data_IF_335072823437
#
_entry.id   IF_335072823437
#
_cell.length_a   1.000
_cell.length_b   1.000
_cell.length_c   1.000
_cell.angle_alpha   90.00
_cell.angle_beta   90.00
_cell.angle_gamma   90.00
#
_symmetry.space_group_name_H-M   'P 1'
#
loop_
_entity.id
_entity.type
_entity.pdbx_description
1 polymer ?
#
# COMPACT_ATOMS: atom_id res chain seq x y z
N UNK A 1 13.59 29.72 -10.74
CA UNK A 1 14.62 30.75 -11.54
C UNK A 1 15.05 30.46 -12.31
N UNK A 2 15.78 29.41 -12.77
CA UNK A 2 16.82 29.32 -13.66
C UNK A 2 16.11 29.15 -15.14
N UNK A 3 14.79 29.07 -14.97
CA UNK A 3 14.14 28.70 -16.72
C UNK A 3 13.29 30.31 -17.09
N UNK A 4 13.46 31.11 -16.06
CA UNK A 4 12.66 32.28 -16.46
C UNK A 4 13.97 33.39 -16.99
N UNK A 5 15.36 33.18 -16.56
CA UNK A 5 16.17 33.67 -17.56
C UNK A 5 16.67 33.30 -19.27
N UNK A 6 16.20 32.08 -18.93
CA UNK A 6 16.53 31.90 -20.18
C UNK A 6 15.35 32.08 -21.42
N UNK A 7 13.83 32.35 -20.73
CA UNK A 7 13.53 33.18 -21.85
C UNK A 7 13.41 34.70 -21.88
N UNK A 8 14.26 35.53 -21.11
CA UNK A 8 14.57 36.91 -21.57
C UNK A 8 15.91 36.87 -22.21
N UNK A 9 16.66 36.10 -22.00
CA UNK A 9 17.45 35.85 -23.16
C UNK A 9 17.26 35.34 -24.54
N UNK A 10 16.17 35.09 -25.28
CA UNK A 10 15.97 34.54 -26.84
C UNK A 10 16.48 33.37 -26.51
N UNK A 11 17.21 32.55 -25.59
CA UNK A 11 17.80 30.79 -25.84
C UNK A 11 17.24 29.89 -26.24
N UNK A 12 15.61 30.28 -25.34
CA UNK A 12 14.60 29.18 -25.11
C UNK A 12 13.56 30.11 -25.32
N UNK A 13 12.25 29.84 -26.41
CA UNK A 13 10.65 29.88 -26.26
C UNK A 13 10.19 29.14 -25.13
N UNK A 14 9.16 29.45 -24.45
CA UNK A 14 8.48 28.79 -23.53
C UNK A 14 7.17 28.25 -24.76
N UNK A 15 7.19 27.09 -24.05
CA UNK A 15 6.00 26.10 -24.62
C UNK A 15 4.55 26.99 -24.32
N UNK A 16 3.47 26.86 -25.72
CA UNK A 16 2.77 27.96 -25.49
C UNK A 16 1.33 27.53 -24.62
N UNK A 17 1.68 26.09 -23.75
CA UNK A 17 0.88 25.89 -22.72
C UNK A 17 1.20 26.78 -21.43
N UNK A 18 2.72 26.84 -21.21
CA UNK A 18 3.36 27.75 -20.19
C UNK A 18 2.75 28.93 -19.89
N UNK A 19 2.81 29.70 -21.61
CA UNK A 19 2.07 30.79 -21.69
C UNK A 19 1.14 31.37 -21.13
N UNK A 20 -0.32 30.21 -21.44
CA UNK A 20 -1.33 30.53 -21.08
C UNK A 20 -1.62 30.45 -19.64
N UNK A 21 -1.00 29.06 -19.07
CA UNK A 21 -0.76 29.18 -17.72
C UNK A 21 -0.22 30.30 -16.93
N UNK A 22 0.77 31.16 -17.12
CA UNK A 22 1.18 32.28 -16.89
C UNK A 22 0.16 33.24 -17.26
N UNK A 23 -0.45 33.73 -17.98
CA UNK A 23 -1.48 35.02 -18.08
C UNK A 23 -2.64 34.95 -17.82
N UNK A 24 -2.91 33.55 -17.39
CA UNK A 24 -4.03 33.37 -16.44
C UNK A 24 -3.65 33.61 -14.66
N UNK A 25 -2.62 33.43 -14.58
CA UNK A 25 -2.32 33.28 -13.38
C UNK A 25 -1.73 35.28 -13.27
N UNK A 26 -1.43 35.52 -13.93
CA UNK A 26 -1.08 37.37 -13.99
C UNK A 26 -2.55 38.13 -14.55
N UNK A 27 -3.22 37.57 -15.09
CA UNK A 27 -5.02 38.01 -15.12
C UNK A 27 -4.88 39.16 -16.55
N UNK A 28 -3.84 38.31 -17.65
CA UNK A 28 -3.67 39.00 -18.39
C UNK A 28 -3.75 38.38 -19.85
N UNK A 29 -3.86 38.98 -21.24
CA UNK A 29 -3.61 38.58 -22.35
C UNK A 29 -2.27 37.64 -22.58
N UNK A 30 -1.96 36.47 -23.10
CA UNK A 30 -0.88 36.11 -23.39
C UNK A 30 0.10 37.43 -24.21
N UNK A 31 -0.23 38.12 -25.01
CA UNK A 31 0.38 39.30 -25.45
C UNK A 31 0.80 40.66 -24.41
N UNK A 32 -0.03 40.50 -23.70
CA UNK A 32 0.06 41.13 -22.27
C UNK A 32 1.41 40.76 -21.52
N UNK A 33 1.84 39.61 -21.40
CA UNK A 33 3.67 38.74 -21.28
C UNK A 33 4.60 39.40 -22.30
N UNK A 34 4.29 39.83 -23.47
CA UNK A 34 5.29 40.28 -24.41
C UNK A 34 5.69 39.18 -25.59
N UNK A 35 5.54 37.74 -24.91
CA UNK A 35 5.55 36.41 -25.27
C UNK A 35 4.82 35.83 -26.33
N UNK A 36 4.40 37.07 -27.68
CA UNK A 36 3.57 36.04 -28.89
C UNK A 36 4.53 36.08 -29.51
N UNK A 37 4.00 34.82 -30.09
CA UNK A 37 4.92 34.86 -32.02
C UNK A 37 4.88 35.60 -32.60
N UNK A 38 5.74 36.17 -32.99
CA UNK A 38 5.77 36.90 -34.39
C UNK A 38 5.37 36.45 -35.77
N UNK A 39 5.04 35.49 -35.90
CA UNK A 39 4.58 34.52 -37.28
C UNK A 39 3.38 33.72 -37.22
N UNK A 40 2.28 34.25 -37.29
CA UNK A 40 1.13 33.68 -37.99
C UNK A 40 -0.18 34.26 -37.36
N UNK A 41 -0.50 35.43 -37.81
CA UNK A 41 -2.27 35.57 -37.75
C UNK A 41 -2.15 36.23 -38.84
N UNK A 42 -2.14 35.92 -40.25
CA UNK A 42 -3.34 36.12 -41.27
C UNK A 42 -4.00 35.10 -41.79
N UNK A 43 -5.25 35.63 -41.20
CA UNK A 43 -7.02 34.81 -41.87
C UNK A 43 -7.26 34.38 -40.97
N UNK A 44 -8.68 35.03 -40.23
CA UNK A 44 -9.40 34.49 -40.15
C UNK A 44 -10.45 35.95 -39.62
N UNK A 45 -11.54 36.24 -40.15
CA UNK A 45 -11.89 37.46 -40.27
C UNK A 45 -11.70 38.66 -41.24
N UNK A 46 -12.03 38.26 -42.05
CA UNK A 46 -12.76 39.11 -43.22
C UNK A 46 -13.41 38.89 -44.47
N UNK A 47 -14.80 38.43 -44.06
CA UNK A 47 -15.90 38.06 -44.53
C UNK A 47 -17.23 37.84 -44.75
N UNK A 48 -17.76 39.19 -44.23
CA UNK A 48 -18.44 40.00 -44.10
C UNK A 48 -19.04 41.27 -45.32
N UNK A 49 -19.42 41.15 -46.31
CA UNK A 49 -20.14 42.25 -46.91
C UNK A 49 -18.94 43.05 -47.69
N UNK A 50 -19.39 42.53 -49.39
CA UNK A 50 -19.33 43.35 -50.36
C UNK A 50 -18.89 42.89 -51.85
N UNK A 51 -19.34 42.23 -52.25
CA UNK A 51 -19.20 42.40 -54.05
C UNK A 51 -20.43 42.00 -54.63
N UNK A 52 -21.23 42.86 -54.88
CA UNK A 52 -22.46 43.34 -56.32
C UNK A 52 -21.16 43.18 -56.86
N UNK A 53 -21.46 42.40 -58.55
CA UNK A 53 -21.10 42.75 -59.60
C UNK A 53 -20.33 42.13 -60.71
N UNK A 54 -20.77 41.32 -61.55
CA UNK A 54 -20.53 41.07 -63.10
C UNK A 54 -19.14 39.40 -63.23
N UNK A 55 -19.56 38.87 -64.09
CA UNK A 55 -20.44 38.37 -64.63
C UNK A 55 -20.73 36.83 -65.08
N UNK A 56 -21.82 36.40 -65.02
CA UNK A 56 -22.17 34.44 -65.11
C UNK A 56 -21.00 33.97 -65.83
N UNK A 57 -19.78 33.43 -65.76
CA UNK A 57 -19.23 32.83 -66.63
C UNK A 57 -20.53 31.11 -66.33
N UNK A 58 -20.59 30.87 -67.58
CA UNK A 58 -21.60 29.04 -67.84
C UNK A 58 -20.37 28.32 -67.20
N UNK A 59 -19.95 27.46 -66.16
CA UNK A 59 -19.22 26.35 -65.93
C UNK A 59 -20.13 25.30 -66.85
N UNK A 60 -19.39 24.74 -68.05
CA UNK A 60 -19.72 23.43 -68.30
C UNK A 60 -20.82 22.48 -67.59
N UNK A 61 -21.66 22.05 -67.73
CA UNK A 61 -22.20 21.04 -66.67
C UNK A 61 -22.21 19.89 -67.07
N UNK A 62 -20.52 19.15 -66.55
CA UNK A 62 -19.78 17.60 -67.19
C UNK A 62 -18.74 17.49 -66.03
N UNK A 63 -19.29 17.82 -64.61
CA UNK A 63 -18.49 17.35 -63.87
C UNK A 63 -19.13 17.05 -62.18
N UNK A 64 -20.04 17.10 -62.28
CA UNK A 64 -21.12 16.26 -61.69
C UNK A 64 -20.97 15.08 -60.85
N UNK A 65 -20.12 14.70 -61.06
CA UNK A 65 -20.02 12.87 -60.87
C UNK A 65 -19.70 12.63 -59.80
N UNK A 66 -19.73 13.35 -58.59
CA UNK A 66 -20.04 12.79 -57.45
C UNK A 66 -21.38 11.70 -57.11
N UNK A 67 -20.43 10.29 -57.36
CA UNK A 67 -21.30 9.22 -57.33
C UNK A 67 -21.72 9.40 -55.99
N UNK A 68 -23.70 9.00 -55.94
CA UNK A 68 -23.90 8.82 -54.85
C UNK A 68 -23.68 7.33 -54.53
N UNK A 69 -23.05 7.40 -53.51
CA UNK A 69 -22.89 5.94 -52.94
C UNK A 69 -24.11 5.41 -52.56
N UNK A 70 -23.83 4.23 -52.85
CA UNK A 70 -25.34 3.22 -53.06
C UNK A 70 -25.13 2.88 -51.52
N UNK A 71 -26.62 2.32 -51.40
CA UNK A 71 -26.74 2.11 -49.77
C UNK A 71 -26.00 0.89 -49.50
N UNK A 72 -25.54 0.23 -50.46
CA UNK A 72 -24.75 -0.56 -49.69
C UNK A 72 -23.15 -0.27 -49.03
N UNK A 73 -22.41 0.62 -50.09
CA UNK A 73 -21.33 1.63 -49.82
C UNK A 73 -21.46 2.57 -48.52
N UNK A 74 -22.49 3.36 -48.38
CA UNK A 74 -22.99 4.52 -47.38
C UNK A 74 -22.99 3.72 -45.74
N UNK A 75 -23.64 1.61 -46.17
CA UNK A 75 -23.39 0.83 -45.15
C UNK A 75 -21.96 0.49 -44.53
N UNK A 76 -21.30 0.43 -45.52
CA UNK A 76 -19.98 -0.14 -45.82
C UNK A 76 -19.31 0.51 -44.56
N UNK A 77 -19.28 2.02 -45.12
CA UNK A 77 -18.66 3.29 -44.48
C UNK A 77 -18.58 3.43 -43.04
N UNK A 78 -20.53 3.41 -42.76
CA UNK A 78 -20.68 3.53 -41.18
C UNK A 78 -20.15 2.30 -40.64
N UNK A 79 -20.01 0.78 -41.00
CA UNK A 79 -19.61 -0.44 -40.49
C UNK A 79 -18.46 0.27 -39.84
N UNK A 80 -17.14 0.52 -41.00
CA UNK A 80 -15.83 1.15 -40.97
C UNK A 80 -15.75 2.01 -40.02
N UNK A 81 -16.74 3.21 -39.66
CA UNK A 81 -16.27 4.17 -39.16
C UNK A 81 -16.58 3.80 -37.13
N UNK A 82 -18.09 2.49 -37.32
CA UNK A 82 -18.27 2.14 -35.55
C UNK A 82 -17.18 1.89 -35.33
N UNK A 83 -16.65 0.73 -36.79
CA UNK A 83 -15.43 -0.34 -35.78
C UNK A 83 -14.33 0.70 -35.46
N UNK A 84 -13.43 1.95 -35.88
CA UNK A 84 -12.51 2.50 -35.64
C UNK A 84 -13.29 3.47 -34.43
N UNK A 85 -14.66 3.64 -34.43
CA UNK A 85 -15.10 4.63 -33.07
C UNK A 85 -14.67 3.67 -32.11
N UNK A 86 -14.85 2.44 -32.03
CA UNK A 86 -14.61 1.35 -30.96
C UNK A 86 -13.04 0.70 -30.84
N UNK A 87 -12.56 0.43 -31.78
CA UNK A 87 -11.21 0.86 -31.55
C UNK A 87 -10.37 1.85 -30.85
N UNK A 88 -10.95 3.30 -31.24
CA UNK A 88 -10.22 4.33 -30.66
C UNK A 88 -10.96 4.08 -29.12
N UNK A 89 -12.09 4.28 -29.09
CA UNK A 89 -12.71 3.78 -27.53
C UNK A 89 -11.80 2.56 -26.42
N UNK A 90 -11.04 1.58 -27.45
CA UNK A 90 -10.74 0.69 -27.00
C UNK A 90 -9.22 0.89 -26.39
N UNK A 91 -8.71 1.65 -27.57
CA UNK A 91 -7.18 2.62 -27.51
C UNK A 91 -7.10 3.17 -26.60
N UNK A 92 -8.46 4.30 -26.00
CA UNK A 92 -8.03 5.32 -24.94
C UNK A 92 -7.49 4.55 -23.54
N UNK A 93 -6.33 5.20 -23.77
CA UNK A 93 -5.87 5.28 -22.14
C UNK A 93 -5.78 6.77 -21.54
N UNK A 94 -5.82 6.99 -20.37
CA UNK A 94 -5.39 8.25 -20.09
C UNK A 94 -4.29 8.16 -19.56
N UNK A 95 -3.43 7.42 -19.36
CA UNK A 95 -2.23 6.46 -18.98
C UNK A 95 -1.65 6.04 -19.67
N UNK A 96 -0.24 6.21 -19.80
CA UNK A 96 0.38 5.70 -20.80
C UNK A 96 1.54 5.09 -19.60
N UNK A 97 2.65 4.27 -20.55
CA UNK A 97 2.82 3.03 -19.64
C UNK A 97 4.07 3.51 -18.81
N UNK A 98 4.88 4.44 -19.38
CA UNK A 98 6.04 5.16 -18.26
C UNK A 98 5.44 5.32 -16.95
N UNK A 99 4.19 6.18 -17.29
CA UNK A 99 3.54 6.81 -15.55
C UNK A 99 2.79 5.73 -14.80
N UNK A 100 2.22 4.92 -15.69
CA UNK A 100 2.07 2.88 -14.96
C UNK A 100 3.29 2.62 -14.14
N UNK A 101 4.15 2.57 -14.91
CA UNK A 101 6.46 1.95 -14.22
C UNK A 101 6.53 2.26 -13.55
N UNK A 102 6.18 3.83 -13.54
CA UNK A 102 6.84 4.97 -12.33
C UNK A 102 5.93 4.78 -11.00
N UNK A 103 4.57 4.51 -11.20
CA UNK A 103 3.72 4.36 -9.94
C UNK A 103 4.02 3.18 -9.51
N UNK A 104 4.09 2.52 -10.24
CA UNK A 104 4.35 0.39 -9.86
C UNK A 104 5.76 0.83 -9.23
N UNK A 105 7.09 1.60 -9.26
CA UNK A 105 8.44 1.65 -8.87
C UNK A 105 8.17 2.50 -7.61
N UNK A 106 7.18 3.87 -7.34
CA UNK A 106 6.91 4.24 -5.96
C UNK A 106 6.71 3.50 -4.85
N UNK A 107 4.88 2.83 -5.44
CA UNK A 107 4.41 1.49 -4.64
C UNK A 107 5.24 0.67 -3.94
N UNK A 108 6.74 0.01 -4.96
CA UNK A 108 7.61 -0.66 -4.10
C UNK A 108 8.69 0.10 -3.15
N UNK A 109 9.03 1.37 -3.17
CA UNK A 109 10.27 1.99 -2.42
C UNK A 109 8.96 2.51 -1.31
N UNK A 110 7.70 2.86 -1.23
CA UNK A 110 6.78 3.24 -0.12
C UNK A 110 7.06 1.57 0.63
N UNK A 111 6.35 0.71 0.21
CA UNK A 111 6.31 -0.76 0.39
C UNK A 111 8.30 -1.54 1.48
N UNK A 112 9.10 -0.66 0.78
CA UNK A 112 10.71 -1.02 1.53
C UNK A 112 10.26 0.26 2.81
N UNK A 113 10.30 1.57 2.59
CA UNK A 113 10.30 2.14 3.50
C UNK A 113 9.40 1.96 4.69
N UNK A 114 7.87 1.41 4.43
CA UNK A 114 7.68 0.81 5.18
C UNK A 114 7.89 -0.04 6.49
N UNK A 115 8.63 -0.42 6.60
CA UNK A 115 9.65 -1.51 7.66
C UNK A 115 10.31 -0.32 8.55
N UNK A 116 10.78 0.62 8.10
CA UNK A 116 11.41 1.17 9.28
C UNK A 116 10.94 2.45 9.52
N UNK A 117 10.04 3.23 8.68
CA UNK A 117 9.44 4.66 8.77
C UNK A 117 8.26 4.42 10.04
N UNK A 118 8.00 5.07 11.07
CA UNK A 118 7.37 5.63 11.82
C UNK A 118 5.36 5.56 10.92
N UNK A 119 4.85 4.63 12.14
CA UNK A 119 3.60 5.12 11.02
C UNK A 119 2.96 6.07 10.49
N UNK A 120 2.98 6.85 11.24
CA UNK A 120 1.83 7.97 11.32
C UNK A 120 2.96 8.62 9.92
N UNK A 121 3.91 9.41 9.80
CA UNK A 121 4.73 9.29 8.71
C UNK A 121 4.67 8.98 7.53
N UNK A 122 4.19 7.61 7.50
CA UNK A 122 4.11 6.53 6.44
C UNK A 122 3.00 6.82 5.91
N UNK A 123 1.86 6.89 7.06
CA UNK A 123 0.33 7.18 6.29
C UNK A 123 0.30 8.53 5.80
N UNK A 124 0.91 9.66 5.36
CA UNK A 124 0.79 10.73 4.93
C UNK A 124 1.27 9.86 3.05
N UNK A 125 2.38 9.49 3.21
CA UNK A 125 2.97 9.06 2.10
C UNK A 125 1.80 8.13 0.86
N UNK A 126 1.62 7.67 1.83
CA UNK A 126 0.37 6.29 1.55
C UNK A 126 -0.85 6.87 0.85
N UNK A 127 -1.32 8.06 1.60
CA UNK A 127 -2.15 8.40 1.13
C UNK A 127 -2.03 9.36 0.06
N UNK A 128 -0.89 10.17 0.04
CA UNK A 128 -0.32 10.89 -1.80
C UNK A 128 -0.72 9.98 -2.95
N UNK A 129 -0.06 8.23 -2.74
CA UNK A 129 -0.03 7.99 -3.70
C UNK A 129 -1.08 6.94 -3.63
N UNK A 130 -2.02 6.74 -3.14
CA UNK A 130 -3.46 6.22 -3.06
C UNK A 130 -4.32 7.47 -3.84
N UNK A 131 -4.15 8.72 -3.42
CA UNK A 131 -4.91 9.88 -4.20
C UNK A 131 -4.52 9.89 -5.70
N UNK A 132 -2.81 9.52 -6.35
CA UNK A 132 -2.60 9.86 -7.30
C UNK A 132 -3.03 8.24 -8.22
N UNK A 133 -3.29 7.29 -7.55
CA UNK A 133 -3.52 5.71 -7.89
C UNK A 133 -4.99 6.07 -8.42
N UNK A 134 -6.11 6.68 -7.42
CA UNK A 134 -7.47 7.10 -7.45
C UNK A 134 -7.39 8.20 -8.71
N UNK A 135 -6.91 9.02 -8.73
CA UNK A 135 -7.43 10.14 -9.99
C UNK A 135 -6.79 9.19 -11.34
N UNK A 136 -5.93 8.23 -11.53
CA UNK A 136 -5.98 7.53 -12.88
C UNK A 136 -7.13 6.47 -12.82
N UNK A 137 -7.29 5.80 -11.43
CA UNK A 137 -8.31 4.68 -12.00
C UNK A 137 -9.75 5.38 -12.20
N UNK A 138 -9.90 6.48 -11.96
CA UNK A 138 -11.13 7.30 -12.10
C UNK A 138 -11.50 7.71 -14.01
N UNK A 139 -10.20 7.90 -14.40
CA UNK A 139 -10.05 7.89 -15.89
C UNK A 139 -10.69 6.64 -16.88
N UNK A 140 -11.25 6.89 -17.54
CA UNK A 140 -11.51 5.58 -18.48
C UNK A 140 -9.95 4.93 -18.82
N UNK A 141 -9.25 3.62 -18.75
CA UNK A 141 -8.38 3.02 -19.08
C UNK A 141 -8.53 1.50 -19.76
N UNK A 142 -7.37 0.71 -20.28
CA UNK A 142 -7.39 -0.29 -20.95
C UNK A 142 -7.98 -1.01 -19.76
N UNK A 143 -8.11 -2.39 -19.66
CA UNK A 143 -8.26 -3.44 -18.71
C UNK A 143 -7.59 -3.41 -18.36
N UNK A 144 -6.36 -4.12 -18.94
CA UNK A 144 -4.91 -4.36 -18.10
C UNK A 144 -4.68 -3.22 -17.34
N UNK A 145 -4.86 -2.29 -17.36
CA UNK A 145 -4.20 -1.40 -16.22
C UNK A 145 -5.38 -1.02 -15.72
N UNK A 146 -6.90 -0.71 -15.80
CA UNK A 146 -7.74 -1.03 -14.57
C UNK A 146 -7.49 -1.37 -13.46
N UNK A 147 -7.21 -2.74 -14.12
CA UNK A 147 -6.86 -4.62 -12.78
C UNK A 147 -5.32 -3.85 -12.23
N UNK A 148 -4.27 -3.49 -13.01
CA UNK A 148 -3.55 -2.80 -12.56
C UNK A 148 -3.22 -2.10 -11.63
N UNK A 149 -4.01 -0.65 -11.52
CA UNK A 149 -4.37 0.26 -10.61
C UNK A 149 -4.69 -0.41 -9.59
N UNK A 150 -5.89 -1.07 -9.50
CA UNK A 150 -6.84 -2.06 -8.69
C UNK A 150 -5.64 -2.78 -7.38
N UNK A 151 -5.01 -3.45 -7.82
CA UNK A 151 -4.04 -4.19 -7.71
C UNK A 151 -2.96 -3.16 -6.66
N UNK A 152 -2.38 -2.01 -7.40
CA UNK A 152 -1.63 -0.74 -6.28
C UNK A 152 -3.22 -0.31 -4.87
N UNK A 153 -4.03 0.12 -5.51
CA UNK A 153 -5.17 0.38 -4.45
C UNK A 153 -5.21 -0.59 -3.14
N UNK A 154 -5.16 -1.71 -3.50
CA UNK A 154 -4.94 -2.78 -2.32
C UNK A 154 -4.22 -3.16 -1.79
N UNK A 155 -2.90 -2.59 -2.59
CA UNK A 155 -1.34 -2.90 -1.61
C UNK A 155 -1.50 -2.01 -0.87
N UNK A 156 -1.57 -0.68 -1.37
CA UNK A 156 -1.52 0.97 -0.85
C UNK A 156 -2.64 0.82 0.57
N UNK A 157 -3.84 0.49 0.44
CA UNK A 157 -4.72 0.06 1.12
C UNK A 157 -4.35 -0.67 2.36
N UNK A 158 -3.83 -1.97 2.19
CA UNK A 158 -3.47 -2.73 3.06
C UNK A 158 -2.45 -2.36 4.05
N UNK A 159 -1.42 -1.55 3.69
CA UNK A 159 -0.55 -0.58 4.46
C UNK A 159 -0.73 0.47 5.19
N UNK A 160 -2.12 1.25 4.13
CA UNK A 160 -2.93 2.27 5.34
C UNK A 160 -3.52 1.76 6.39
N UNK A 161 -3.95 0.17 6.23
CA UNK A 161 -4.86 -0.16 7.36
C UNK A 161 -4.00 -0.68 8.50
N UNK A 162 -2.90 -1.52 7.92
CA UNK A 162 -2.04 -2.02 9.03
C UNK A 162 -1.17 -0.63 9.80
N UNK A 163 -1.39 0.50 9.51
CA UNK A 163 -0.52 1.96 9.94
C UNK A 163 -1.52 2.78 10.99
N UNK A 164 -2.64 2.73 10.53
CA UNK A 164 -3.88 2.62 11.52
C UNK A 164 -3.86 1.91 12.42
N UNK A 165 -3.94 0.79 12.32
CA UNK A 165 -4.30 -0.55 12.96
C UNK A 165 -2.95 -0.54 14.25
N UNK A 166 -1.67 0.42 13.43
CA UNK A 166 -0.44 0.30 14.65
C UNK A 166 -0.79 1.44 15.75
N UNK A 167 -1.29 2.42 14.70
CA UNK A 167 -1.92 4.00 15.97
C UNK A 167 -2.79 3.93 16.35
N UNK A 168 -3.69 2.77 16.74
CA UNK A 168 -4.81 2.15 17.61
C UNK A 168 -5.79 2.71 16.60
N UNK A 169 -6.28 3.44 15.52
CA UNK A 169 -7.26 3.41 14.89
C UNK A 169 -8.35 2.75 14.33
N UNK A 170 -8.22 2.04 15.48
CA UNK A 170 -9.08 0.62 14.79
C UNK A 170 -10.31 0.74 13.61
N UNK A 171 -11.03 1.44 13.70
CA UNK A 171 -12.57 1.89 13.11
C UNK A 171 -11.87 2.07 11.57
N UNK A 172 -10.65 2.67 11.56
CA UNK A 172 -10.59 3.38 9.90
C UNK A 172 -9.73 1.96 9.14
N UNK A 173 -9.01 1.50 10.03
CA UNK A 173 -8.05 0.42 9.96
C UNK A 173 -9.05 -1.17 9.16
N UNK A 174 -10.00 -1.12 10.27
CA UNK A 174 -10.92 -1.72 9.58
C UNK A 174 -11.70 -1.43 7.84
N UNK A 175 -12.10 -0.20 7.67
CA UNK A 175 -12.71 0.04 6.75
C UNK A 175 -11.85 -0.33 5.45
N UNK A 176 -10.14 0.47 5.91
CA UNK A 176 -9.14 0.37 4.91
C UNK A 176 -8.60 -1.41 4.19
N UNK A 177 -8.98 -1.98 5.31
CA UNK A 177 -9.15 -3.58 5.09
C UNK A 177 -9.92 -4.33 4.13
N UNK A 178 -11.26 -3.04 4.11
CA UNK A 178 -12.67 -3.40 3.47
C UNK A 178 -12.61 -2.96 1.88
N UNK A 179 -11.81 -2.23 2.18
CA UNK A 179 -11.32 -1.38 0.70
C UNK A 179 -10.06 -2.20 0.06
N UNK A 180 -9.26 -2.48 0.65
CA UNK A 180 -8.24 -3.51 0.23
C UNK A 180 -8.62 -4.89 0.15
N UNK A 181 -9.88 -5.48 0.59
CA UNK A 181 -10.49 -6.93 0.04
C UNK A 181 -11.33 -6.62 -1.80
N UNK A 182 -12.04 -5.06 -1.27
CA UNK A 182 -12.57 -5.51 -2.57
C UNK A 182 -11.46 -4.81 -3.90
N UNK A 183 -10.83 -4.20 -3.71
CA UNK A 183 -9.84 -4.21 -4.77
C UNK A 183 -8.75 -5.25 -5.29
N UNK A 184 -8.69 -5.74 -4.61
CA UNK A 184 -8.18 -7.36 -4.54
C UNK A 184 -8.65 -8.17 -5.01
N UNK A 185 -10.16 -8.21 -5.25
CA UNK A 185 -10.45 -9.24 -5.40
C UNK A 185 -11.20 -8.98 -7.16
N UNK A 186 -10.95 -7.52 -7.29
CA UNK A 186 -11.73 -7.14 -8.55
C UNK A 186 -10.36 -7.24 -9.78
N UNK A 187 -9.00 -7.72 -9.15
CA UNK A 187 -7.63 -7.68 -9.96
C UNK A 187 -7.70 -8.72 -10.51
N UNK A 188 -8.25 -9.79 -9.70
CA UNK A 188 -8.31 -11.53 -10.36
C UNK A 188 -6.77 -12.51 -9.74
N UNK A 189 -5.81 -11.25 -9.14
CA UNK A 189 -4.87 -11.90 -8.87
C UNK A 189 -4.83 -12.83 -7.77
N UNK A 190 -4.95 -14.27 -7.48
CA UNK A 190 -5.00 -14.60 -6.29
C UNK A 190 -4.02 -14.95 -5.17
N UNK A 191 -3.23 -14.44 -5.72
CA UNK A 191 -1.76 -14.43 -4.35
C UNK A 191 -1.80 -12.47 -3.55
N UNK A 192 -2.10 -11.68 -4.14
CA UNK A 192 -2.68 -10.64 -3.95
C UNK A 192 -3.59 -10.97 -2.97
N UNK A 193 -4.86 -11.63 -3.62
CA UNK A 193 -6.41 -11.81 -3.03
C UNK A 193 -5.99 -12.40 -1.05
N UNK A 194 -4.48 -13.40 -1.64
CA UNK A 194 -4.61 -14.32 -0.37
C UNK A 194 -3.84 -12.96 0.90
N UNK A 195 -2.61 -12.63 0.53
CA UNK A 195 -1.86 -11.41 1.18
C UNK A 195 -2.61 -10.49 1.94
N UNK A 196 -4.04 -9.84 1.29
CA UNK A 196 -4.49 -9.22 1.94
C UNK A 196 -5.28 -9.89 3.36
N UNK A 197 -5.90 -10.93 3.04
CA UNK A 197 -6.56 -11.57 3.87
C UNK A 197 -5.46 -11.94 4.97
N UNK A 198 -4.26 -12.75 4.88
CA UNK A 198 -3.36 -12.72 5.76
C UNK A 198 -2.66 -11.39 6.79
N UNK A 199 -2.72 -10.05 5.94
CA UNK A 199 -2.75 -9.38 6.55
C UNK A 199 -3.76 -8.65 7.39
N UNK A 200 -4.90 -8.82 6.88
CA UNK A 200 -6.35 -8.28 7.66
C UNK A 200 -6.38 -9.14 9.15
N UNK A 201 -5.79 -10.36 9.23
CA UNK A 201 -5.67 -11.40 10.18
C UNK A 201 -5.18 -10.51 11.88
N UNK A 202 -3.97 -9.35 11.29
CA UNK A 202 -3.76 -8.87 12.40
C UNK A 202 -4.39 -8.20 13.16
N UNK A 203 -5.18 -7.34 12.45
CA UNK A 203 -6.14 -6.75 13.35
C UNK A 203 -7.14 -7.61 13.99
N UNK A 204 -7.69 -8.15 13.82
CA UNK A 204 -8.39 -9.18 15.15
C UNK A 204 -7.31 -10.27 15.87
N UNK A 205 -6.02 -10.65 15.45
CA UNK A 205 -4.85 -10.93 16.14
C UNK A 205 -4.58 -9.65 17.20
N UNK A 206 -4.69 -8.75 17.25
CA UNK A 206 -4.06 -7.88 18.31
C UNK A 206 -5.42 -6.75 18.68
N UNK A 207 -6.17 -6.79 18.28
CA UNK A 207 -7.28 -5.90 19.17
C UNK A 207 -8.65 -6.18 18.62
N UNK A 208 -9.35 -7.46 18.52
CA UNK A 208 -10.53 -8.39 18.46
C UNK A 208 -10.37 -10.00 18.12
N UNK A 209 -11.53 -10.30 18.16
CA UNK A 209 -11.72 -12.15 18.32
C UNK A 209 -10.33 -12.64 17.92
N UNK A 210 -9.89 -13.26 18.44
CA UNK A 210 -8.65 -14.40 17.68
C UNK A 210 -9.54 -15.78 16.65
N UNK A 211 -10.75 -16.28 16.93
CA UNK A 211 -11.09 -17.00 15.77
C UNK A 211 -11.34 -16.05 14.11
N UNK A 212 -11.32 -15.26 14.62
CA UNK A 212 -11.57 -14.12 13.35
C UNK A 212 -10.13 -14.08 12.44
N UNK A 213 -9.37 -14.09 13.22
CA UNK A 213 -7.76 -13.73 12.74
C UNK A 213 -7.52 -15.72 12.64
N UNK A 214 -7.70 -16.51 12.55
CA UNK A 214 -7.64 -17.59 12.48
C UNK A 214 -8.26 -17.87 11.00
N UNK A 215 -9.87 -17.86 11.25
CA UNK A 215 -10.20 -17.92 10.03
C UNK A 215 -10.12 -16.91 8.43
N UNK A 216 -9.01 -15.90 8.96
CA UNK A 216 -8.51 -15.16 7.76
C UNK A 216 -7.37 -15.61 7.39
N UNK A 217 -6.73 -15.93 8.55
CA UNK A 217 -5.46 -16.90 7.67
C UNK A 217 -5.47 -18.06 7.25
N UNK A 218 -6.83 -18.83 7.32
CA UNK A 218 -7.19 -20.02 7.11
C UNK A 218 -7.89 -19.85 5.62
N UNK A 219 -8.59 -18.73 5.23
CA UNK A 219 -8.93 -18.01 3.86
C UNK A 219 -7.40 -17.78 2.81
N UNK A 220 -6.92 -17.18 3.42
CA UNK A 220 -6.00 -16.96 2.54
C UNK A 220 -4.94 -18.06 2.14
N UNK A 221 -4.93 -19.05 3.27
CA UNK A 221 -4.31 -20.34 2.49
C UNK A 221 -4.79 -21.27 1.86
N UNK A 222 -6.35 -21.43 1.89
CA UNK A 222 -7.39 -21.66 0.83
C UNK A 222 -6.85 -21.19 -0.64
N UNK A 223 -7.01 -19.21 -0.62
CA UNK A 223 -6.60 -18.99 -2.11
C UNK A 223 -5.56 -19.00 -2.10
N UNK A 224 -4.69 -19.23 -1.56
CA UNK A 224 -3.22 -19.59 -2.01
C UNK A 224 -2.65 -20.95 -2.20
N UNK A 225 -3.83 -21.73 -2.50
CA UNK A 225 -3.41 -23.23 -1.98
C UNK A 225 -2.20 -23.81 -3.48
N UNK A 226 -3.00 -23.47 -4.49
CA UNK A 226 -1.89 -23.42 -5.43
C UNK A 226 -0.65 -22.90 -5.54
N UNK A 227 0.03 -21.89 -4.83
CA UNK A 227 1.62 -21.03 -4.73
C UNK A 227 1.28 -21.45 -3.13
N UNK A 228 2.10 -23.19 -3.22
CA UNK A 228 2.66 -23.39 -1.81
C UNK A 228 3.86 -22.15 -1.08
N UNK A 229 4.73 -22.26 -2.25
CA UNK A 229 6.06 -21.85 -2.19
C UNK A 229 6.11 -20.40 -2.07
N UNK A 230 4.92 -19.44 -1.44
CA UNK A 230 4.93 -18.36 -1.39
C UNK A 230 4.77 -17.38 -0.34
N UNK A 231 5.43 -16.36 -0.07
CA UNK A 231 5.61 -15.78 1.26
C UNK A 231 4.29 -15.41 1.59
N UNK A 232 3.35 -15.33 0.97
CA UNK A 232 1.97 -15.13 1.44
C UNK A 232 1.10 -16.59 1.96
N UNK A 233 1.40 -17.30 1.31
CA UNK A 233 1.72 -18.80 1.84
C UNK A 233 1.93 -19.44 3.31
N UNK A 234 3.17 -18.92 3.03
CA UNK A 234 4.13 -19.26 4.28
C UNK A 234 3.88 -17.93 5.67
N UNK A 235 3.49 -17.20 5.45
CA UNK A 235 3.18 -16.10 6.22
C UNK A 235 1.59 -16.49 6.68
N UNK A 236 0.89 -16.84 6.02
CA UNK A 236 -0.52 -17.49 6.67
C UNK A 236 -0.41 -18.52 7.47
N UNK A 237 0.25 -19.68 6.93
CA UNK A 237 0.33 -20.67 7.94
C UNK A 237 1.08 -20.51 9.26
N UNK A 238 2.14 -19.71 8.84
CA UNK A 238 2.85 -19.03 10.64
C UNK A 238 1.92 -18.48 11.50
N UNK A 239 1.09 -17.52 10.96
CA UNK A 239 -0.02 -16.26 11.56
C UNK A 239 -1.22 -17.26 12.33
N UNK A 240 -1.60 -18.07 11.42
CA UNK A 240 -2.35 -19.08 11.98
C UNK A 240 -1.88 -19.94 12.92
N UNK A 241 -0.88 -20.35 13.44
CA UNK A 241 -0.01 -20.94 14.39
C UNK A 241 -0.45 -20.11 15.62
N UNK A 242 0.53 -19.20 15.41
CA UNK A 242 0.22 -18.49 16.26
C UNK A 242 -1.59 -17.96 17.07
N UNK A 243 -2.29 -17.93 15.90
CA UNK A 243 -3.52 -17.72 16.63
C UNK A 243 -4.09 -18.51 16.82
N UNK A 244 -3.78 -19.53 16.33
CA UNK A 244 -4.53 -20.98 17.64
C UNK A 244 -3.72 -21.24 18.60
N UNK A 245 -2.21 -20.58 18.72
CA UNK A 245 -1.81 -20.85 20.40
C UNK A 245 -2.69 -19.84 20.88
N UNK A 246 -2.70 -18.44 20.81
CA UNK A 246 -3.36 -17.27 21.75
C UNK A 246 -4.79 -17.67 21.70
N UNK A 247 -5.55 -18.39 21.13
CA UNK A 247 -6.96 -19.15 21.57
C UNK A 247 -6.52 -20.18 22.50
N UNK A 248 -5.82 -20.98 23.10
CA UNK A 248 -5.46 -22.11 23.68
C UNK A 248 -5.91 -23.21 23.06
N UNK A 249 -6.01 -23.58 21.94
CA UNK A 249 -6.13 -24.55 20.53
C UNK A 249 -4.35 -25.42 20.48
N UNK A 250 -4.07 -25.77 21.37
CA UNK A 250 -2.98 -26.47 21.69
C UNK A 250 -2.51 -27.58 20.69
N UNK A 251 -3.15 -28.66 20.46
CA UNK A 251 -2.31 -29.59 19.38
C UNK A 251 -3.12 -29.17 18.20
N UNK A 252 -4.02 -28.05 17.91
CA UNK A 252 -4.02 -27.62 16.22
C UNK A 252 -2.81 -26.36 16.11
N UNK A 253 -2.64 -25.68 17.29
CA UNK A 253 -1.49 -24.57 17.14
C UNK A 253 -0.24 -25.37 16.72
N UNK A 254 0.18 -26.26 17.77
CA UNK A 254 1.22 -27.46 17.16
C UNK A 254 1.37 -27.93 15.86
N UNK A 255 0.02 -28.63 15.59
CA UNK A 255 -0.10 -28.79 14.07
C UNK A 255 0.22 -28.09 12.82
N UNK A 256 -0.11 -26.81 13.46
CA UNK A 256 0.20 -25.88 12.27
C UNK A 256 1.01 -25.34 12.22
N UNK A 257 1.80 -25.21 13.15
CA UNK A 257 3.70 -24.67 14.11
C UNK A 257 4.38 -25.85 13.09
N UNK A 258 4.06 -27.04 12.40
CA UNK A 258 4.66 -28.04 11.79
C UNK A 258 4.85 -27.66 10.37
N UNK A 259 3.45 -27.26 10.26
CA UNK A 259 3.17 -27.29 9.01
C UNK A 259 3.72 -25.52 8.43
N UNK A 260 3.19 -24.64 8.80
CA UNK A 260 4.43 -23.31 8.94
C UNK A 260 5.96 -23.66 8.97
N UNK A 261 6.72 -24.49 9.80
CA UNK A 261 7.75 -25.01 9.26
C UNK A 261 8.15 -25.18 7.79
N UNK A 262 7.11 -26.54 7.88
CA UNK A 262 7.77 -27.31 6.43
C UNK A 262 7.28 -25.81 5.11
N UNK A 263 6.44 -25.67 5.24
CA UNK A 263 6.25 -24.44 4.30
C UNK A 263 7.29 -23.33 4.34
N UNK A 264 7.35 -22.90 5.15
CA UNK A 264 8.98 -22.17 5.27
C UNK A 264 10.41 -22.38 4.51
N UNK A 265 10.51 -23.91 5.00
CA UNK A 265 11.72 -24.63 4.38
C UNK A 265 11.91 -24.86 3.19
N UNK A 266 10.32 -24.79 2.36
CA UNK A 266 10.00 -25.16 0.89
C UNK A 266 9.84 -23.67 -0.13
N UNK A 267 10.21 -22.35 0.94
CA UNK A 267 9.40 -21.54 0.40
C UNK A 267 10.83 -20.82 0.21
N UNK A 268 12.03 -20.94 1.19
CA UNK A 268 13.53 -20.44 1.61
C UNK A 268 13.25 -19.58 2.17
N UNK A 269 12.39 -18.27 2.60
CA UNK A 269 12.40 -17.39 2.74
C UNK A 269 12.37 -16.21 1.65
N UNK A 270 12.25 -14.74 1.31
CA UNK A 270 12.33 -13.60 0.78
C UNK A 270 13.65 -12.96 1.19
N UNK A 271 14.41 -12.68 0.28
CA UNK A 271 16.12 -11.25 0.51
C UNK A 271 14.95 -10.37 0.82
N UNK A 272 13.92 -9.90 -0.02
CA UNK A 272 13.31 -8.67 -0.40
C UNK A 272 12.78 -7.85 1.31
N UNK A 273 13.69 -7.05 1.44
CA UNK A 273 13.48 -6.31 2.52
C UNK A 273 12.30 -5.23 2.39
N UNK A 274 11.06 -6.25 2.01
CA UNK A 274 9.77 -5.01 1.87
C UNK A 274 7.99 -5.59 2.95
N UNK A 275 8.19 -4.55 2.82
CA UNK A 275 6.47 -4.69 4.41
C UNK A 275 5.76 -6.04 3.74
N UNK A 276 5.67 -6.85 2.67
CA UNK A 276 5.00 -7.91 2.55
C UNK A 276 5.78 -8.86 2.06
N UNK A 277 7.40 -8.84 2.17
CA UNK A 277 8.14 -10.17 2.70
C UNK A 277 8.21 -10.63 3.39
N UNK A 278 8.58 -12.09 3.51
CA UNK A 278 8.36 -12.69 4.49
C UNK A 278 9.69 -13.17 5.05
N UNK A 279 10.78 -12.68 5.05
CA UNK A 279 12.19 -13.04 5.54
C UNK A 279 12.50 -13.78 6.84
N UNK A 280 13.47 -14.51 7.05
CA UNK A 280 13.71 -15.78 7.98
C UNK A 280 13.57 -15.05 9.67
N UNK A 281 13.95 -13.55 9.29
CA UNK A 281 13.77 -12.90 10.95
C UNK A 281 12.43 -12.95 11.12
N UNK A 282 10.86 -12.34 10.13
CA UNK A 282 9.98 -12.16 9.86
C UNK A 282 9.24 -14.00 10.64
N UNK A 283 9.69 -14.74 10.01
CA UNK A 283 9.41 -16.20 10.07
C UNK A 283 9.40 -16.46 11.96
N UNK A 284 10.78 -15.97 12.03
CA UNK A 284 11.46 -16.58 13.98
C UNK A 284 10.45 -15.60 14.86
N UNK A 285 9.97 -14.34 14.16
CA UNK A 285 9.24 -13.63 15.23
C UNK A 285 7.71 -14.80 15.56
N UNK A 286 7.27 -14.74 14.02
CA UNK A 286 6.19 -15.83 14.46
C UNK A 286 6.15 -17.19 15.05
N UNK A 287 7.21 -17.95 14.77
CA UNK A 287 7.63 -19.25 15.68
C UNK A 287 7.69 -19.15 16.72
N UNK A 288 8.82 -17.76 17.27
CA UNK A 288 8.70 -18.04 18.53
C UNK A 288 7.33 -17.01 19.55
N UNK A 289 6.57 -16.27 19.03
CA UNK A 289 5.39 -15.98 19.21
C UNK A 289 4.20 -16.77 19.69
N UNK A 290 4.33 -18.44 18.85
CA UNK A 290 3.23 -19.81 18.77
C UNK A 290 3.80 -20.42 20.06
N UNK A 291 5.16 -20.40 20.40
CA UNK A 291 6.07 -20.67 21.26
C UNK A 291 5.59 -20.23 22.78
N UNK A 292 5.64 -19.29 22.63
CA UNK A 292 5.08 -18.57 23.82
C UNK A 292 4.47 -18.83 24.34
N UNK A 293 2.88 -18.25 23.40
CA UNK A 293 1.56 -18.67 23.69
C UNK A 293 1.23 -20.12 24.69
N UNK A 294 2.16 -21.23 23.48
CA UNK A 294 2.03 -22.37 24.19
C UNK A 294 2.65 -22.77 25.53
N UNK A 295 3.18 -21.63 25.89
CA UNK A 295 4.41 -21.99 27.51
C UNK A 295 5.61 -22.83 27.43
N UNK A 296 5.88 -23.04 25.60
CA UNK A 296 7.61 -23.45 25.51
C UNK A 296 8.45 -22.32 25.68
N UNK A 297 8.55 -21.70 27.40
CA UNK A 297 9.31 -20.60 27.67
C UNK A 297 10.54 -20.25 26.93
N UNK A 298 11.61 -21.75 27.08
CA UNK A 298 13.25 -22.22 27.16
C UNK A 298 13.20 -21.97 25.31
N UNK A 299 11.76 -22.68 24.92
CA UNK A 299 12.39 -22.85 23.13
C UNK A 299 11.82 -21.65 22.31
N UNK A 300 11.01 -21.03 23.11
CA UNK A 300 10.65 -19.41 22.46
C UNK A 300 11.79 -18.71 22.79
N UNK A 301 12.58 -18.54 23.88
CA UNK A 301 13.97 -17.20 24.15
C UNK A 301 15.00 -17.75 23.10
N UNK A 302 15.24 -19.20 22.61
CA UNK A 302 16.25 -19.49 21.72
C UNK A 302 15.60 -19.03 20.41
N UNK A 303 14.77 -19.01 20.22
CA UNK A 303 14.30 -18.43 18.80
C UNK A 303 14.13 -16.87 18.75
N UNK A 304 13.66 -16.41 19.81
CA UNK A 304 13.69 -15.16 19.75
C UNK A 304 15.08 -14.25 19.77
N UNK A 305 16.31 -14.96 20.51
CA UNK A 305 17.36 -14.83 20.22
C UNK A 305 18.12 -14.96 18.97
N UNK A 306 17.61 -16.01 18.23
CA UNK A 306 18.00 -16.28 16.54
C UNK A 306 17.50 -14.95 15.61
N UNK A 307 15.89 -14.70 16.07
CA UNK A 307 15.50 -13.55 15.48
C UNK A 307 16.40 -12.51 15.67
N UNK A 308 16.35 -11.92 16.82
CA UNK A 308 16.77 -10.69 17.13
C UNK A 308 18.75 -10.53 16.15
N UNK A 309 19.11 -11.68 16.09
CA UNK A 309 20.46 -11.55 15.60
C UNK A 309 20.38 -11.14 14.37
N UNK A 310 19.08 -10.94 13.44
CA UNK A 310 19.23 -11.25 12.23
C UNK A 310 18.76 -9.53 12.14
N UNK A 311 18.24 -8.94 13.15
CA UNK A 311 17.52 -7.20 13.40
C UNK A 311 18.46 -6.19 13.85
N UNK A 312 19.58 -6.88 13.70
CA UNK A 312 20.86 -5.79 14.20
C UNK A 312 20.80 -4.07 14.26
N UNK A 313 20.54 -4.44 12.65
CA UNK A 313 20.72 -2.69 12.25
C UNK A 313 19.73 -1.81 12.04
N UNK A 314 18.54 -2.95 11.91
CA UNK A 314 17.09 -2.90 11.35
C UNK A 314 16.01 -1.70 12.53
N UNK A 315 15.47 -0.32 11.93
CA UNK A 315 14.35 0.03 12.87
C UNK A 315 13.05 -0.70 13.03
N UNK A 316 12.02 -0.08 13.71
CA UNK A 316 10.76 -0.61 13.48
C UNK A 316 10.22 -1.10 14.93
N UNK A 317 9.07 -2.10 14.54
CA UNK A 317 8.93 -2.42 15.92
C UNK A 317 8.57 -3.77 16.66
N UNK A 318 9.48 -4.73 15.05
CA UNK A 318 9.24 -6.21 15.30
C UNK A 318 10.32 -6.77 16.37
N UNK A 319 11.70 -5.52 16.67
CA UNK A 319 12.81 -6.33 17.65
C UNK A 319 12.31 -5.82 19.06
N UNK A 320 11.24 -4.84 19.26
CA UNK A 320 10.99 -4.64 20.43
C UNK A 320 9.50 -5.72 20.55
N UNK A 321 8.56 -6.21 19.68
CA UNK A 321 8.23 -7.35 19.96
C UNK A 321 8.71 -8.37 20.20
N UNK A 322 9.89 -8.87 19.74
CA UNK A 322 10.42 -9.93 20.01
C UNK A 322 10.91 -10.02 21.76
N UNK A 323 11.62 -8.52 22.03
CA UNK A 323 11.83 -8.54 23.20
C UNK A 323 10.73 -8.45 24.00
N UNK A 324 9.77 -8.37 23.95
CA UNK A 324 8.58 -8.05 25.09
C UNK A 324 7.88 -9.47 24.85
N UNK A 325 8.16 -10.49 23.94
CA UNK A 325 7.47 -11.74 23.96
C UNK A 325 8.36 -12.50 24.88
N UNK A 326 9.75 -12.10 24.58
CA UNK A 326 10.78 -12.65 25.63
C UNK A 326 10.21 -12.08 27.20
N UNK A 327 9.79 -11.19 27.92
CA UNK A 327 9.23 -10.52 28.74
C UNK A 327 8.12 -11.16 29.33
N UNK A 328 7.37 -11.83 28.55
CA UNK A 328 6.21 -12.93 28.36
C UNK A 328 6.57 -14.15 28.83
N UNK A 329 7.61 -14.34 28.55
CA UNK A 329 8.46 -15.88 28.95
C UNK A 329 9.19 -15.67 30.13
N UNK A 330 9.20 -14.78 30.64
CA UNK A 330 9.98 -14.34 31.98
C UNK A 330 8.87 -14.14 33.09
N UNK A 331 7.42 -13.80 32.79
CA UNK A 331 6.67 -13.40 33.15
C UNK A 331 5.92 -15.16 33.87
N UNK A 332 6.01 -15.50 32.36
CA UNK A 332 5.16 -17.10 32.62
C UNK A 332 6.02 -17.93 33.29
N UNK A 333 7.68 -17.51 33.69
CA UNK A 333 8.30 -18.65 34.18
C UNK A 333 8.76 -18.10 35.92
N UNK A 334 7.85 -17.22 36.38
CA UNK A 334 7.92 -16.28 37.71
C UNK A 334 8.86 -15.80 37.97
N UNK A 335 9.33 -14.81 37.15
CA UNK A 335 10.75 -13.97 36.68
C UNK A 335 9.92 -12.64 36.69
N UNK A 336 9.20 -11.98 38.08
CA UNK A 336 8.22 -10.58 37.63
C UNK A 336 9.43 -9.73 37.60
N UNK A 337 10.98 -9.40 38.02
CA UNK A 337 11.42 -8.23 38.48
C UNK A 337 12.36 -8.32 36.64
N UNK A 338 12.59 -9.32 36.07
CA UNK A 338 13.09 -9.39 35.14
C UNK A 338 12.15 -9.23 34.02
N UNK A 339 11.37 -10.18 34.18
CA UNK A 339 10.45 -9.56 33.03
C UNK A 339 9.85 -8.23 32.92
N UNK A 340 9.57 -7.35 33.91
CA UNK A 340 8.90 -5.98 34.35
C UNK A 340 10.23 -4.85 33.23
N UNK A 341 11.86 -4.98 34.06
CA UNK A 341 12.31 -5.02 33.55
C UNK A 341 13.03 -4.71 32.25
N UNK A 342 12.93 -6.04 31.89
CA UNK A 342 12.63 -5.96 30.57
C UNK A 342 12.24 -5.51 29.77
N UNK A 343 10.79 -5.35 29.58
CA UNK A 343 9.90 -4.57 29.23
C UNK A 343 10.09 -3.03 29.17
N UNK A 344 10.23 -2.60 30.29
CA UNK A 344 10.17 -1.14 30.54
C UNK A 344 11.63 -0.47 29.75
N UNK A 345 13.04 -1.30 29.72
CA UNK A 345 13.67 -1.46 29.66
C UNK A 345 13.93 -1.05 27.59
N UNK A 346 12.89 -2.10 27.17
CA UNK A 346 12.95 -2.10 26.11
C UNK A 346 11.63 -0.84 25.37
N UNK A 347 10.77 -0.70 25.99
CA UNK A 347 10.26 0.49 25.64
C UNK A 347 10.80 2.08 25.67
N UNK A 348 11.67 1.94 27.07
CA UNK A 348 12.46 3.06 26.98
C UNK A 348 13.45 3.44 25.77
N UNK A 349 14.21 2.00 25.43
CA UNK A 349 15.12 2.22 24.25
C UNK A 349 14.05 2.85 22.88
N UNK A 350 13.04 2.53 22.39
CA UNK A 350 12.51 2.37 21.56
C UNK A 350 12.25 3.82 21.04
N UNK A 351 12.30 5.04 19.57
CA UNK A 351 12.39 5.75 19.30
C UNK A 351 10.76 6.02 19.41
N UNK A 352 10.41 7.58 20.24
CA UNK A 352 8.99 7.31 20.63
C UNK A 352 8.00 7.67 19.43
N UNK A 353 8.43 7.87 18.45
CA UNK A 353 7.69 7.26 17.25
C UNK A 353 7.39 6.32 16.68
N UNK A 354 8.29 5.12 17.21
CA UNK A 354 7.41 3.52 17.44
C UNK A 354 7.22 3.15 18.42
N UNK A 355 6.65 3.99 19.21
CA UNK A 355 6.01 3.95 20.63
C UNK A 355 4.76 3.66 20.58
N UNK A 356 4.04 3.14 19.27
CA UNK A 356 1.88 2.62 18.99
C UNK A 356 1.49 2.38 20.03
N UNK A 357 0.24 2.30 19.89
CA UNK A 357 -0.85 1.72 20.90
C UNK A 357 -0.27 0.02 20.55
N UNK A 358 -0.09 -0.60 20.12
CA UNK A 358 0.41 -2.30 19.64
C UNK A 358 1.66 -2.38 20.65
N UNK A 359 2.02 -1.81 20.68
CA UNK A 359 3.48 -2.04 21.39
C UNK A 359 3.50 -1.88 23.20
N UNK A 360 2.74 -0.93 23.34
CA UNK A 360 2.45 -0.54 24.40
C UNK A 360 1.39 -1.77 25.27
N UNK A 361 0.17 -1.79 24.41
CA UNK A 361 -0.70 -3.10 24.63
C UNK A 361 -0.04 -4.69 25.08
N UNK A 362 1.07 -4.97 23.78
CA UNK A 362 2.04 -6.32 24.33
C UNK A 362 2.80 -6.02 25.59
N UNK A 363 3.54 -4.59 25.96
CA UNK A 363 3.87 -4.24 27.59
C UNK A 363 2.84 -4.73 28.32
N UNK A 364 1.79 -3.77 28.47
CA UNK A 364 0.76 -4.21 29.30
C UNK A 364 0.30 -6.02 29.46
N UNK A 365 0.19 -6.46 28.80
CA UNK A 365 0.23 -8.09 28.58
C UNK A 365 1.24 -8.62 29.62
N UNK A 366 2.63 -8.22 29.20
CA UNK A 366 3.64 -8.69 30.15
C UNK A 366 2.87 -8.63 31.58
N UNK A 367 2.33 -7.70 32.53
CA UNK A 367 1.61 -7.54 33.65
C UNK A 367 1.02 -8.31 33.74
N UNK A 368 -0.50 -8.69 32.61
CA UNK A 368 -1.31 -9.48 32.37
C UNK A 368 -1.23 -10.84 33.03
N UNK A 369 -0.49 -11.32 32.51
CA UNK A 369 0.30 -12.65 32.23
C UNK A 369 0.92 -13.10 33.58
N UNK A 370 1.71 -11.82 34.33
CA UNK A 370 1.62 -12.31 35.96
C UNK A 370 0.58 -13.01 36.59
N UNK A 371 1.50 -13.72 38.07
CA UNK A 371 0.06 -13.49 38.77
C UNK A 371 -0.50 -13.18 39.47
N UNK A 372 -2.07 -13.14 39.66
CA UNK A 372 -2.69 -11.82 40.42
C UNK A 372 -1.98 -11.45 41.41
N UNK A 373 -1.32 -11.95 42.65
CA UNK A 373 -0.79 -11.89 43.94
C UNK A 373 0.28 -10.26 43.59
N UNK A 374 0.97 -10.96 42.88
CA UNK A 374 2.53 -10.04 42.05
C UNK A 374 1.97 -8.59 41.19
N UNK A 375 0.91 -8.68 40.49
CA UNK A 375 0.29 -8.26 39.40
C UNK A 375 0.97 -6.16 40.17
N UNK A 376 0.22 -6.07 41.16
CA UNK A 376 0.36 -4.83 42.01
C UNK A 376 1.73 -4.43 42.94
N UNK A 377 2.87 -5.90 42.55
CA UNK A 377 4.10 -5.53 43.04
C UNK A 377 5.16 -4.12 42.22
N UNK A 378 5.81 -3.78 42.79
CA UNK A 378 6.70 -2.73 42.40
C UNK A 378 7.10 -3.01 40.91
N UNK A 379 7.60 -3.58 40.67
CA UNK A 379 8.53 -4.15 39.47
C UNK A 379 7.02 -4.06 38.18
N UNK A 380 6.01 -4.08 38.43
CA UNK A 380 4.38 -3.95 37.56
C UNK A 380 4.16 -2.52 37.32
N UNK A 381 4.08 -1.87 38.76
CA UNK A 381 3.89 -0.38 38.81
C UNK A 381 4.55 0.51 37.84
N UNK A 382 6.08 0.11 38.42
CA UNK A 382 6.99 0.65 37.29
C UNK A 382 7.11 0.59 36.04
N UNK A 383 6.91 -0.49 35.69
CA UNK A 383 6.28 -0.60 34.03
C UNK A 383 5.23 0.09 33.79
N UNK A 384 4.20 0.00 34.47
CA UNK A 384 2.65 0.58 33.81
C UNK A 384 3.22 2.20 33.27
N UNK A 385 3.43 2.79 34.76
CA UNK A 385 4.54 4.31 35.29
C UNK A 385 5.07 4.43 34.07
N UNK A 386 6.12 3.58 33.44
CA UNK A 386 6.85 3.85 32.09
C UNK A 386 6.25 3.66 31.14
N UNK A 387 4.76 2.79 30.74
CA UNK A 387 3.89 2.69 29.71
C UNK A 387 3.30 4.33 29.48
N UNK A 388 2.92 4.75 30.46
CA UNK A 388 1.75 6.13 30.92
C UNK A 388 2.52 7.02 30.58
N UNK A 389 4.13 7.33 30.64
CA UNK A 389 4.49 8.45 30.28
C UNK A 389 4.41 8.88 28.97
N UNK A 390 4.21 10.60 29.22
CA UNK A 390 3.94 11.13 27.24
C UNK A 390 5.13 10.78 26.61
N UNK A 391 4.88 10.11 25.66
CA UNK A 391 5.72 11.24 24.68
C UNK A 391 6.49 12.07 24.43
N UNK A 392 8.00 11.68 24.82
CA UNK A 392 8.62 13.13 25.33
C UNK A 392 8.80 13.94 23.92
N UNK A 393 8.18 15.28 24.37
CA UNK A 393 8.51 16.39 23.57
C UNK A 393 10.08 16.91 22.96
N UNK A 394 9.77 15.68 21.99
CA UNK A 394 11.55 16.09 20.69
C UNK A 394 11.62 17.92 20.86
#
# INVERSE_FOLDING_TARGET
>A
MEQLRLWETGGHQPLRSTVLVLAAFYGCSPGGLGLEDTEAVAGIVLRAESRHGQPAAITPMSAIGEGILTAAEHLSHRVDAARRAVDRTLASATVNSSQLDHIDEMVLWASQEYISTPPALMLTRLLDLLAEVDELAACRQPAAVQVRLSELTAMLSTLTADALMKLGDLTRSRSWYATARTAADDGGNSELRARVRAQAAMLPFYYGPIPQAVDLCREARVISSRARTSATHAFSAAAEARALAKLGAEAEAQAALRYATKVFEQFGGDSADDAFAFPERRYLLYKSGTLTALGHTREARQVQEQALALYQDKTGIDPALLRLEAAICYARDRSPDEACQLAGATFLRMDPAHRTPIVEERAREVVQVLPSVIRTGRAARELLEIIDLPPGRM
#
